data_IF_502473750183
#
_entry.id   IF_502473750183
#
_cell.length_a   1.000
_cell.length_b   1.000
_cell.length_c   1.000
_cell.angle_alpha   90.00
_cell.angle_beta   90.00
_cell.angle_gamma   90.00
#
_symmetry.space_group_name_H-M   'P 1'
#
loop_
_entity.id
_entity.type
_entity.pdbx_description
1 polymer ?
#
# COMPACT_ATOMS: atom_id res chain seq x y z
N UNK A 1 45.48 -9.90 -39.41
CA UNK A 1 44.76 -9.80 -38.85
C UNK A 1 44.80 -9.75 -38.07
N UNK A 2 44.31 -9.72 -37.36
CA UNK A 2 43.49 -9.49 -37.31
C UNK A 2 42.29 -8.86 -36.65
N UNK A 3 42.31 -8.71 -36.58
CA UNK A 3 41.59 -8.71 -36.63
C UNK A 3 40.69 -8.75 -36.33
N UNK A 4 40.26 -8.48 -35.96
CA UNK A 4 39.61 -8.92 -36.38
C UNK A 4 38.84 -8.38 -35.14
N UNK A 5 38.58 -8.63 -34.73
CA UNK A 5 38.53 -8.93 -34.04
C UNK A 5 37.41 -8.08 -33.68
N UNK A 6 36.95 -8.01 -33.75
CA UNK A 6 36.91 -6.86 -32.62
C UNK A 6 36.24 -6.85 -32.97
N UNK A 7 35.54 -7.19 -33.14
CA UNK A 7 34.31 -6.87 -33.21
C UNK A 7 33.59 -7.41 -32.31
N UNK A 8 33.39 -7.49 -32.28
CA UNK A 8 32.94 -7.62 -32.04
C UNK A 8 32.60 -7.29 -30.92
N UNK A 9 32.71 -7.31 -31.12
CA UNK A 9 32.44 -6.58 -29.66
C UNK A 9 31.28 -6.31 -29.76
N UNK A 10 31.50 -5.68 -29.93
CA UNK A 10 30.26 -4.71 -29.84
C UNK A 10 28.93 -5.36 -29.31
N UNK A 11 28.96 -5.53 -29.99
CA UNK A 11 28.00 -5.60 -29.53
C UNK A 11 27.21 -5.95 -28.40
N UNK A 12 27.56 -6.20 -28.42
CA UNK A 12 27.37 -6.43 -27.41
C UNK A 12 26.67 -5.28 -26.91
N UNK A 13 26.79 -4.28 -26.54
CA UNK A 13 26.79 -3.47 -26.14
C UNK A 13 25.18 -3.23 -26.17
N UNK A 14 25.20 -3.25 -27.32
CA UNK A 14 23.83 -3.13 -27.61
C UNK A 14 22.80 -3.75 -26.29
N UNK A 15 22.63 -4.40 -26.55
CA UNK A 15 22.27 -4.89 -25.15
C UNK A 15 21.79 -4.00 -24.06
N UNK A 16 23.01 -3.56 -23.71
CA UNK A 16 22.69 -3.61 -23.10
C UNK A 16 21.56 -1.67 -22.73
N UNK A 17 21.35 -1.53 -24.00
CA UNK A 17 20.64 0.03 -23.93
C UNK A 17 19.00 -0.35 -23.52
N UNK A 18 18.82 -1.76 -23.65
CA UNK A 18 17.07 -2.18 -23.74
C UNK A 18 16.92 -1.55 -22.01
N UNK A 19 17.46 -1.58 -21.35
CA UNK A 19 16.76 -1.34 -19.82
C UNK A 19 16.78 0.25 -20.08
N UNK A 20 17.31 0.65 -20.64
CA UNK A 20 17.09 2.02 -20.36
C UNK A 20 15.78 2.55 -20.99
N UNK A 21 15.52 2.41 -21.80
CA UNK A 21 14.06 2.88 -22.52
C UNK A 21 12.86 2.58 -21.93
N UNK A 22 13.54 1.82 -20.17
CA UNK A 22 12.01 1.92 -19.38
C UNK A 22 12.26 2.67 -18.40
N UNK A 23 13.20 3.58 -19.00
CA UNK A 23 13.56 4.49 -17.67
C UNK A 23 12.27 5.42 -17.68
N UNK A 24 11.21 5.57 -18.68
CA UNK A 24 10.55 6.48 -18.54
C UNK A 24 9.02 6.20 -17.41
N UNK A 25 8.76 4.30 -17.44
CA UNK A 25 8.17 3.86 -17.57
C UNK A 25 8.12 3.25 -15.68
N UNK A 26 6.62 3.10 -15.37
CA UNK A 26 6.94 2.69 -13.71
C UNK A 26 7.45 0.89 -14.13
N UNK A 27 8.38 0.71 -13.20
CA UNK A 27 8.80 -0.75 -13.18
C UNK A 27 7.56 -1.92 -13.73
N UNK A 28 7.64 -2.65 -13.67
CA UNK A 28 6.52 -3.60 -14.23
C UNK A 28 7.07 -4.65 -13.23
N UNK A 29 6.26 -4.50 -11.91
CA UNK A 29 6.49 -5.53 -10.90
C UNK A 29 5.27 -6.52 -10.69
N UNK A 30 5.90 -7.46 -10.40
CA UNK A 30 5.06 -8.86 -10.29
C UNK A 30 3.71 -8.02 -9.19
N UNK A 31 2.75 -8.88 -8.66
CA UNK A 31 1.98 -9.11 -7.68
C UNK A 31 2.11 -9.02 -6.63
N UNK A 32 3.25 -9.43 -6.49
CA UNK A 32 3.44 -9.91 -4.90
C UNK A 32 4.64 -8.72 -4.77
N UNK A 33 5.48 -8.37 -5.31
CA UNK A 33 6.22 -6.93 -5.41
C UNK A 33 5.22 -5.76 -5.47
N UNK A 34 4.18 -5.57 -5.53
CA UNK A 34 2.90 -4.31 -5.65
C UNK A 34 2.58 -4.73 -4.19
N UNK A 35 2.32 -6.34 -3.70
CA UNK A 35 1.50 -5.64 -2.57
C UNK A 35 2.57 -6.08 -0.86
N UNK A 36 4.15 -6.23 -1.21
CA UNK A 36 4.85 -6.17 -0.66
C UNK A 36 5.41 -4.54 -0.41
N UNK A 37 5.34 -3.72 -1.23
CA UNK A 37 5.49 -1.89 -1.70
C UNK A 37 4.16 -1.72 -0.70
N UNK A 38 2.77 -2.24 -0.88
CA UNK A 38 2.06 -1.41 -0.11
C UNK A 38 1.78 -2.17 1.03
N UNK A 39 1.72 -2.72 1.43
CA UNK A 39 1.75 -3.66 3.05
C UNK A 39 2.25 -2.56 4.10
N UNK A 40 3.35 -2.18 3.71
CA UNK A 40 3.19 -1.37 5.22
C UNK A 40 2.81 0.11 5.40
N UNK A 41 2.58 0.26 4.03
CA UNK A 41 1.34 1.36 4.06
C UNK A 41 -0.01 1.35 4.53
N UNK A 42 -0.31 0.04 4.22
CA UNK A 42 -1.80 -0.45 4.94
C UNK A 42 -1.79 -0.47 6.35
N UNK A 43 -1.07 -1.30 6.29
CA UNK A 43 -0.54 -1.42 7.80
C UNK A 43 -0.46 -0.57 9.05
N UNK A 44 0.22 0.69 8.55
CA UNK A 44 0.28 2.14 9.13
C UNK A 44 -0.79 2.40 9.67
N UNK A 45 -1.64 2.75 7.74
CA UNK A 45 -3.32 3.05 8.09
C UNK A 45 -3.87 2.36 9.64
N UNK A 46 -3.68 1.50 9.41
CA UNK A 46 -4.87 0.58 10.35
C UNK A 46 -4.06 1.07 11.53
N UNK A 47 -2.95 0.79 11.82
CA UNK A 47 -2.57 1.04 12.93
C UNK A 47 -2.88 2.52 13.36
N UNK A 48 -3.02 3.61 12.66
CA UNK A 48 -3.32 4.61 13.16
C UNK A 48 -4.93 4.74 13.27
N UNK A 49 -5.54 4.28 12.89
CA UNK A 49 -7.10 3.70 12.77
C UNK A 49 -7.33 3.32 14.24
N UNK A 50 -6.71 1.81 14.42
CA UNK A 50 -6.90 0.35 15.34
C UNK A 50 -6.69 1.54 16.64
N UNK A 51 -5.74 2.60 17.08
CA UNK A 51 -5.18 3.30 17.65
C UNK A 51 -6.60 4.05 18.26
N UNK A 52 -6.98 5.53 17.42
CA UNK A 52 -7.87 6.33 17.43
C UNK A 52 -8.75 5.74 18.43
N UNK A 53 -9.63 4.15 17.41
CA UNK A 53 -10.40 3.78 17.49
C UNK A 53 -10.96 3.37 18.81
N UNK A 54 -9.60 2.39 19.50
CA UNK A 54 -9.39 1.98 20.77
C UNK A 54 -9.30 3.15 22.09
N UNK A 55 -8.86 4.67 21.49
CA UNK A 55 -8.89 5.58 22.39
C UNK A 55 -10.15 6.05 22.60
N UNK A 56 -10.83 6.06 21.85
CA UNK A 56 -12.25 6.85 21.78
C UNK A 56 -12.85 6.57 22.90
N UNK A 57 -13.60 7.07 23.84
CA UNK A 57 -14.26 6.84 24.86
C UNK A 57 -15.67 5.77 24.92
N UNK A 58 -16.29 5.95 23.98
CA UNK A 58 -17.41 5.29 23.46
C UNK A 58 -16.90 3.65 23.09
N UNK A 59 -15.70 3.47 23.23
CA UNK A 59 -15.28 2.15 22.42
C UNK A 59 -15.39 1.72 23.60
N UNK A 60 -15.35 0.47 24.42
CA UNK A 60 -15.35 -0.06 25.40
C UNK A 60 -17.43 -0.53 25.71
N UNK A 61 -18.29 0.50 24.98
CA UNK A 61 -19.41 -0.06 25.93
C UNK A 61 -19.94 -1.44 24.28
N UNK A 62 -20.96 -1.26 24.53
CA UNK A 62 -21.52 -2.30 23.77
C UNK A 62 -21.65 -2.30 21.99
N UNK A 63 -20.76 -2.42 21.58
CA UNK A 63 -20.05 -1.38 20.57
C UNK A 63 -20.15 -2.38 18.99
N UNK A 64 -20.43 -3.38 18.93
CA UNK A 64 -20.55 -3.91 17.58
C UNK A 64 -21.14 -2.99 16.46
N UNK A 65 -22.13 -2.12 16.73
CA UNK A 65 -23.12 -1.28 16.38
C UNK A 65 -22.29 -0.09 16.12
N UNK A 66 -21.42 0.29 16.54
CA UNK A 66 -20.86 1.65 16.83
C UNK A 66 -19.50 1.71 16.09
N UNK A 67 -19.29 0.65 15.82
CA UNK A 67 -17.64 0.16 15.47
C UNK A 67 -17.51 1.14 14.25
N UNK A 68 -18.25 0.33 13.25
CA UNK A 68 -18.26 1.38 11.98
C UNK A 68 -17.94 3.11 11.53
N UNK A 69 -19.05 3.32 13.14
CA UNK A 69 -19.16 4.86 13.09
C UNK A 69 -17.77 5.61 14.09
N UNK A 70 -18.02 4.49 14.72
CA UNK A 70 -16.06 4.70 15.49
C UNK A 70 -14.55 4.93 14.09
N UNK A 71 -14.89 3.72 13.26
CA UNK A 71 -13.82 3.63 12.96
C UNK A 71 -14.13 5.10 11.55
N UNK A 72 -14.92 5.90 10.96
CA UNK A 72 -15.39 6.79 10.25
C UNK A 72 -14.67 8.14 11.06
N UNK A 73 -15.10 7.46 12.40
CA UNK A 73 -14.81 8.71 13.16
C UNK A 73 -13.35 9.22 14.03
N UNK A 74 -12.42 8.29 13.02
CA UNK A 74 -10.92 8.34 13.34
C UNK A 74 -10.24 8.89 12.09
N UNK A 75 -10.97 9.04 10.87
CA UNK A 75 -10.38 9.35 9.72
C UNK A 75 -9.60 10.88 9.88
N UNK A 76 -10.35 11.70 10.42
CA UNK A 76 -9.45 13.37 10.74
C UNK A 76 -8.05 12.55 10.93
N UNK A 77 -7.85 11.84 12.30
CA UNK A 77 -6.96 11.83 12.76
C UNK A 77 -5.90 11.36 12.05
N UNK A 78 -6.01 9.87 10.93
CA UNK A 78 -5.40 9.40 10.13
C UNK A 78 -5.51 9.69 8.87
N UNK A 79 -5.52 11.03 8.40
CA UNK A 79 -5.62 11.37 6.99
C UNK A 79 -3.88 10.75 5.99
N UNK A 80 -2.91 11.33 7.06
CA UNK A 80 -1.81 10.92 6.21
C UNK A 80 -1.48 9.57 6.17
N UNK A 81 -1.48 9.01 7.09
CA UNK A 81 -1.09 7.21 6.48
C UNK A 81 -2.28 6.85 6.01
N UNK A 82 -3.51 7.43 5.78
CA UNK A 82 -4.63 6.80 4.98
C UNK A 82 -4.81 7.71 3.52
N UNK A 83 -4.13 8.51 3.52
CA UNK A 83 -3.34 9.10 1.68
C UNK A 83 -2.44 8.48 1.22
N UNK A 84 -1.43 8.24 2.61
CA UNK A 84 -0.04 7.71 1.73
C UNK A 84 -0.86 5.98 1.08
N UNK A 85 -1.61 5.38 1.61
CA UNK A 85 -1.98 4.12 1.60
C UNK A 85 -2.64 4.55 0.30
N UNK A 86 -3.64 5.09 -0.01
CA UNK A 86 -4.30 5.35 -0.91
C UNK A 86 -3.38 5.62 -2.06
N UNK A 87 -2.16 6.86 -2.17
CA UNK A 87 -1.72 6.91 -3.04
C UNK A 87 -0.70 5.78 -3.53
N UNK A 88 -0.38 4.87 -3.10
CA UNK A 88 0.76 4.04 -3.24
C UNK A 88 -0.54 2.84 -3.84
N UNK A 89 -1.40 2.66 -3.64
CA UNK A 89 -2.67 1.71 -4.37
C UNK A 89 -2.63 2.33 -5.99
N UNK A 90 -3.29 3.83 -6.37
CA UNK A 90 -2.90 4.56 -7.21
C UNK A 90 -1.96 4.16 -8.14
N UNK A 91 -0.71 4.25 -7.60
CA UNK A 91 1.28 4.20 -7.93
C UNK A 91 1.03 2.77 -8.50
N UNK A 92 0.93 2.16 -7.81
CA UNK A 92 1.42 0.59 -8.26
C UNK A 92 0.04 -0.12 -9.04
N UNK A 93 -1.04 -0.02 -9.06
CA UNK A 93 -2.56 -0.92 -9.86
C UNK A 93 -2.99 0.02 -10.57
N UNK A 94 -2.93 1.65 -10.60
CA UNK A 94 -3.70 2.47 -11.51
C UNK A 94 -4.38 3.28 -10.91
N UNK A 95 -4.69 5.00 -11.23
CA UNK A 95 -5.38 5.85 -10.93
C UNK A 95 -6.77 5.20 -10.47
N UNK A 96 -7.11 5.53 -9.13
CA UNK A 96 -8.82 5.19 -8.91
C UNK A 96 -8.38 4.21 -7.79
N UNK A 97 -7.29 2.85 -8.26
CA UNK A 97 -7.66 2.09 -7.22
C UNK A 97 -7.33 2.03 -5.78
N UNK A 98 -6.60 2.85 -5.09
CA UNK A 98 -6.48 3.31 -3.92
C UNK A 98 -7.84 3.84 -3.41
N UNK A 99 -8.94 4.32 -4.40
CA UNK A 99 -10.13 4.91 -3.62
C UNK A 99 -11.02 3.39 -3.67
N UNK A 100 -10.57 2.70 -4.60
CA UNK A 100 -11.95 1.60 -4.58
C UNK A 100 -11.04 0.44 -3.40
N UNK A 101 -9.66 0.68 -3.35
CA UNK A 101 -9.49 -0.79 -2.44
C UNK A 101 -9.89 0.64 -0.77
N UNK A 102 -9.98 1.26 -0.91
CA UNK A 102 -10.28 1.85 0.61
C UNK A 102 -11.71 1.82 0.76
N UNK A 103 -12.08 1.76 -0.26
CA UNK A 103 -14.11 2.50 -0.19
C UNK A 103 -14.70 0.87 0.09
N UNK A 104 -14.20 -0.13 -0.33
CA UNK A 104 -14.18 -1.38 -0.65
C UNK A 104 -13.67 -2.49 0.75
N UNK A 105 -12.54 -3.19 0.07
CA UNK A 105 -12.24 -4.34 0.85
C UNK A 105 -11.83 -3.63 2.22
N UNK A 106 -10.69 -2.66 2.19
CA UNK A 106 -10.49 -1.88 3.31
C UNK A 106 -11.40 -1.83 4.06
N UNK A 107 -12.22 -1.08 3.87
CA UNK A 107 -13.48 -0.71 4.97
C UNK A 107 -14.14 -1.90 5.70
N UNK A 108 -14.08 -2.81 4.38
CA UNK A 108 -14.69 -4.56 5.05
C UNK A 108 -13.77 -5.21 5.77
N UNK A 109 -12.60 -4.78 6.05
CA UNK A 109 -11.69 -5.50 7.15
C UNK A 109 -11.40 -5.21 8.12
N UNK A 110 -11.74 -3.45 8.28
CA UNK A 110 -11.14 -2.51 9.73
C UNK A 110 -12.03 -2.88 10.86
N UNK A 111 -13.01 -3.60 11.00
CA UNK A 111 -13.60 -3.87 12.17
C UNK A 111 -13.27 -5.22 12.54
N UNK A 112 -12.50 -6.08 11.48
CA UNK A 112 -11.82 -7.30 12.31
C UNK A 112 -10.68 -6.97 12.46
N UNK A 113 -10.07 -5.75 12.15
CA UNK A 113 -8.27 -5.28 12.20
C UNK A 113 -8.80 -4.41 13.65
N UNK A 114 -9.63 -3.56 14.33
CA UNK A 114 -9.41 -3.17 15.50
C UNK A 114 -9.96 -4.21 16.42
N UNK A 115 -10.43 -5.34 16.11
CA UNK A 115 -11.07 -6.22 17.42
C UNK A 115 -9.40 -6.88 17.46
N UNK A 116 -9.03 -7.44 16.41
CA UNK A 116 -7.44 -8.12 16.67
C UNK A 116 -6.78 -6.96 17.49
N UNK A 117 -6.60 -5.72 17.34
CA UNK A 117 -5.86 -4.67 17.86
C UNK A 117 -5.79 -4.95 19.41
N UNK A 118 -7.63 -5.14 19.65
CA UNK A 118 -7.54 -4.87 21.45
C UNK A 118 -7.06 -5.94 21.96
N UNK A 119 -7.30 -7.35 21.16
CA UNK A 119 -6.46 -8.48 21.37
C UNK A 119 -4.83 -8.33 22.10
N UNK A 120 -4.74 -7.91 20.97
CA UNK A 120 -3.28 -7.35 20.97
C UNK A 120 -2.70 -6.52 22.32
N UNK A 121 -3.13 -5.86 22.59
CA UNK A 121 -3.33 -4.87 23.86
C UNK A 121 -3.63 -5.33 25.04
N UNK A 122 -2.73 -5.37 26.09
CA UNK A 122 -1.92 -5.89 27.25
C UNK A 122 -2.92 -5.29 28.28
#
# INVERSE_FOLDING_TARGET
MLLASLFGTALVVAVATEPLNNAGDPPHLSMQEKMAATEPLVRSATDCIVHAVIADPRYGDDQSAQLSELIVDSMPACVKPVRAMIDAYDRYYGDGSGEAFFMGPYLDVLPKAVTAGVKKTP
#
